data_IF_696727737801
#
_entry.id   IF_696727737801
#
_cell.length_a   1.000
_cell.length_b   1.000
_cell.length_c   1.000
_cell.angle_alpha   90.00
_cell.angle_beta   90.00
_cell.angle_gamma   90.00
#
_symmetry.space_group_name_H-M   'P 1'
#
loop_
_entity.id
_entity.type
_entity.pdbx_description
1 polymer ?
#
# COMPACT_ATOMS: atom_id res chain seq x y z
N UNK A 1 -1.83 -45.61 0.43
CA UNK A 1 -3.50 -44.64 0.28
C UNK A 1 -3.29 -43.68 0.50
N UNK A 2 -3.16 -42.60 -0.83
CA UNK A 2 -3.46 -41.25 -0.45
C UNK A 2 -3.01 -40.06 0.38
N UNK A 3 -3.06 -38.88 0.57
CA UNK A 3 -2.49 -38.04 -0.70
C UNK A 3 -1.96 -37.22 0.28
N UNK A 4 -1.14 -36.24 -0.42
CA UNK A 4 -0.07 -34.83 -0.48
C UNK A 4 -1.70 -34.15 0.29
N UNK A 5 -1.32 -32.87 0.82
CA UNK A 5 -1.86 -31.71 0.81
C UNK A 5 -0.67 -30.93 1.00
N UNK A 6 -0.18 -30.75 -0.68
CA UNK A 6 0.13 -29.03 -0.95
C UNK A 6 -0.39 -28.39 -0.67
N UNK A 7 -0.65 -27.39 -0.14
CA UNK A 7 -1.68 -26.08 -0.08
C UNK A 7 -0.59 -24.65 -0.34
N UNK A 8 0.08 -24.55 -1.19
CA UNK A 8 0.40 -23.23 -1.17
C UNK A 8 -0.31 -22.18 -1.99
N UNK A 9 -0.72 -21.84 -0.91
CA UNK A 9 -1.87 -20.44 -1.54
C UNK A 9 -0.59 -19.45 -1.67
N UNK A 10 0.36 -19.18 -2.60
CA UNK A 10 0.80 -18.22 -2.99
C UNK A 10 -0.17 -17.43 -4.01
N UNK A 11 -1.19 -16.93 -3.31
CA UNK A 11 -1.71 -15.95 -4.11
C UNK A 11 -1.30 -14.32 -4.11
N UNK A 12 0.05 -14.17 -4.27
CA UNK A 12 0.39 -13.07 -4.75
C UNK A 12 -0.22 -12.51 -6.16
N UNK A 13 -1.42 -12.91 -6.21
CA UNK A 13 -2.51 -11.41 -6.56
C UNK A 13 -2.18 -10.35 -8.00
N UNK A 14 -2.46 -11.21 -9.29
CA UNK A 14 -2.68 -10.29 -10.18
C UNK A 14 -1.97 -9.01 -10.60
N UNK A 15 -0.85 -8.60 -11.36
CA UNK A 15 -1.00 -7.84 -12.48
C UNK A 15 -1.03 -6.30 -12.31
N UNK A 16 -1.05 -5.88 -10.95
CA UNK A 16 -0.77 -4.52 -10.24
C UNK A 16 0.54 -4.35 -9.70
N UNK A 17 1.24 -3.36 -9.95
CA UNK A 17 2.45 -2.79 -9.08
C UNK A 17 2.03 -2.64 -7.50
N UNK A 18 2.29 -2.96 -6.87
CA UNK A 18 2.26 -3.40 -5.24
C UNK A 18 2.92 -2.22 -5.08
N UNK A 19 2.66 -0.96 -4.16
CA UNK A 19 4.07 -0.09 -3.98
C UNK A 19 3.88 0.59 -2.07
N UNK A 20 5.26 0.13 -1.70
CA UNK A 20 5.13 1.14 -0.17
C UNK A 20 4.77 2.49 -0.04
N UNK A 21 3.67 2.92 0.39
CA UNK A 21 3.54 4.59 0.35
C UNK A 21 4.00 5.24 1.72
N UNK A 22 4.01 6.67 1.57
CA UNK A 22 4.32 7.35 3.05
C UNK A 22 3.53 8.64 2.95
N UNK A 23 3.27 9.26 3.87
CA UNK A 23 2.54 10.38 3.88
C UNK A 23 3.57 11.49 4.26
N UNK A 24 3.44 13.02 4.09
CA UNK A 24 4.15 13.61 4.72
C UNK A 24 3.65 14.60 5.78
N UNK A 25 4.22 14.47 7.33
CA UNK A 25 3.54 14.28 8.47
C UNK A 25 3.66 16.02 9.01
N UNK A 26 3.38 16.24 9.89
CA UNK A 26 3.04 17.85 10.09
C UNK A 26 4.14 18.18 10.38
N UNK A 27 5.54 17.75 10.43
CA UNK A 27 7.07 18.36 10.32
C UNK A 27 7.75 18.17 9.19
N UNK A 28 7.13 17.63 8.51
CA UNK A 28 7.63 17.58 7.52
C UNK A 28 8.90 16.26 7.10
N UNK A 29 8.40 15.20 7.99
CA UNK A 29 8.89 13.89 8.41
C UNK A 29 7.78 12.96 7.53
N UNK A 30 8.62 12.21 6.66
CA UNK A 30 7.72 10.94 5.97
C UNK A 30 7.73 9.85 6.53
N UNK A 31 6.19 9.62 6.96
CA UNK A 31 5.73 8.36 7.70
C UNK A 31 5.14 7.40 6.77
N UNK A 32 6.15 6.29 6.97
CA UNK A 32 5.65 4.94 6.25
C UNK A 32 3.99 4.03 6.44
N UNK A 33 2.95 4.24 5.70
CA UNK A 33 1.95 3.46 5.59
C UNK A 33 2.00 2.15 5.81
N UNK A 34 1.22 1.58 6.53
CA UNK A 34 1.27 -0.31 7.10
C UNK A 34 0.73 -0.64 5.75
N UNK A 35 1.26 -1.46 4.90
CA UNK A 35 0.84 -2.24 3.91
C UNK A 35 1.84 -1.80 2.65
N UNK A 36 1.17 -2.78 1.46
CA UNK A 36 1.20 -2.45 -0.01
C UNK A 36 0.11 -1.96 -0.37
N UNK A 37 0.30 -0.86 -1.45
CA UNK A 37 -1.29 -0.42 -1.83
C UNK A 37 -0.37 -0.79 -3.74
N UNK A 38 -1.76 -1.51 -3.80
CA UNK A 38 -1.54 -2.25 -5.55
C UNK A 38 -2.42 -1.65 -6.92
N UNK A 39 -1.65 -1.18 -7.70
CA UNK A 39 -2.49 -0.53 -8.86
C UNK A 39 -3.13 0.98 -8.14
N UNK A 40 -4.35 1.15 -9.18
CA UNK A 40 -5.41 1.91 -9.05
C UNK A 40 -5.55 2.21 -7.04
N UNK A 41 -5.56 1.62 -6.36
CA UNK A 41 -5.44 2.08 -5.11
C UNK A 41 -4.12 2.91 -4.66
N UNK A 42 -3.12 2.63 -5.18
CA UNK A 42 -2.36 3.50 -4.91
C UNK A 42 -2.47 5.09 -5.17
N UNK A 43 -2.86 4.68 -6.51
CA UNK A 43 -3.14 6.17 -7.18
C UNK A 43 -4.04 6.73 -6.27
N UNK A 44 -4.77 6.15 -6.17
CA UNK A 44 -6.32 6.73 -5.76
C UNK A 44 -5.86 7.67 -4.14
N UNK A 45 -5.09 6.93 -3.37
CA UNK A 45 -4.62 7.32 -2.22
C UNK A 45 -3.30 8.30 -2.14
N UNK A 46 -2.61 8.30 -3.66
CA UNK A 46 -2.34 9.90 -3.52
C UNK A 46 -2.84 10.75 -4.39
N UNK A 47 -4.24 10.67 -4.41
CA UNK A 47 -4.99 11.70 -5.13
C UNK A 47 -6.15 12.08 -3.75
N UNK A 48 -6.21 11.23 -3.22
CA UNK A 48 -6.99 11.94 -1.76
C UNK A 48 -6.72 11.89 -0.92
N UNK A 49 -5.06 11.14 -0.47
CA UNK A 49 -4.16 11.77 0.73
C UNK A 49 -5.04 10.74 1.99
N UNK A 50 -3.73 10.82 2.85
CA UNK A 50 -4.38 10.07 4.13
C UNK A 50 -4.81 10.90 5.13
N UNK A 51 -6.20 10.71 6.37
CA UNK A 51 -6.75 11.32 6.97
C UNK A 51 -6.00 10.53 7.94
N UNK A 52 -5.10 11.50 8.79
CA UNK A 52 -5.42 11.45 10.31
C UNK A 52 -5.31 12.18 11.00
N UNK A 53 -5.88 12.11 12.10
CA UNK A 53 -6.60 13.07 13.32
C UNK A 53 -7.54 14.06 12.78
N UNK A 54 -7.60 13.90 11.77
CA UNK A 54 -8.93 14.83 11.13
C UNK A 54 -8.17 16.05 10.55
N UNK A 55 -6.61 15.15 9.79
CA UNK A 55 -5.85 16.04 9.07
C UNK A 55 -5.80 15.33 7.76
N UNK A 56 -6.00 16.14 6.66
CA UNK A 56 -5.84 15.11 4.95
C UNK A 56 -4.24 15.50 4.86
N UNK A 57 -2.75 14.37 4.77
CA UNK A 57 -1.73 14.55 4.50
C UNK A 57 -1.51 14.16 3.23
N UNK A 58 -0.40 14.46 2.73
CA UNK A 58 -0.24 13.99 1.05
C UNK A 58 0.74 12.95 1.32
N UNK A 59 0.35 11.75 0.30
CA UNK A 59 0.79 10.37 0.00
C UNK A 59 1.46 10.84 -1.16
N UNK A 60 2.76 9.89 -0.98
CA UNK A 60 3.08 9.49 -2.38
C UNK A 60 3.59 7.64 -2.27
N UNK A 61 3.06 6.91 -2.96
CA UNK A 61 3.33 6.08 -3.37
C UNK A 61 4.00 5.38 -4.28
N UNK A 62 5.37 4.55 -4.31
CA UNK A 62 6.36 4.25 -5.04
C UNK A 62 7.34 5.51 -5.10
N UNK A 63 8.51 5.48 -4.76
CA UNK A 63 9.54 6.03 -5.04
C UNK A 63 9.94 6.14 -6.78
N UNK A 64 9.59 7.20 -7.42
CA UNK A 64 9.44 8.06 -8.93
C UNK A 64 10.48 7.88 -9.59
#
# INVERSE_FOLDING_TARGET
FFAAMLLIASTACNKEECYECHYDGPNGEEVELEGEYCGEAAEDLENTGYVMDSVVYTVHCGEH
#
